data_IF_139418303272
#
_entry.id   IF_139418303272
#
_cell.length_a   1.000
_cell.length_b   1.000
_cell.length_c   1.000
_cell.angle_alpha   90.00
_cell.angle_beta   90.00
_cell.angle_gamma   90.00
#
_symmetry.space_group_name_H-M   'P 1'
#
loop_
_entity.id
_entity.type
_entity.pdbx_description
1 polymer ?
#
# COMPACT_ATOMS: atom_id res chain seq x y z
N UNK A 1 -23.73 17.27 21.31
CA UNK A 1 -22.26 16.82 21.98
C UNK A 1 -21.65 16.34 20.96
N UNK A 2 -20.07 17.21 20.27
CA UNK A 2 -19.52 16.59 19.19
C UNK A 2 -19.39 14.66 19.88
N UNK A 3 -19.49 13.61 18.29
CA UNK A 3 -19.22 12.33 18.87
C UNK A 3 -17.44 12.53 19.08
N UNK A 4 -16.92 11.77 19.35
CA UNK A 4 -15.49 11.36 19.35
C UNK A 4 -14.86 11.08 18.30
N UNK A 5 -13.79 11.32 18.14
CA UNK A 5 -13.46 10.97 16.89
C UNK A 5 -12.97 9.21 16.57
N UNK A 6 -13.42 8.88 15.34
CA UNK A 6 -13.56 7.04 14.89
C UNK A 6 -12.29 6.73 15.17
N UNK A 7 -11.19 7.41 14.51
CA UNK A 7 -9.37 7.10 14.36
C UNK A 7 -8.96 8.23 15.41
N UNK A 8 -8.13 7.17 16.45
CA UNK A 8 -7.62 7.73 17.07
C UNK A 8 -6.11 7.84 17.38
N UNK A 9 -5.44 6.80 16.42
CA UNK A 9 -3.79 6.58 16.32
C UNK A 9 -3.72 5.85 15.33
N UNK A 10 -2.61 5.83 14.54
CA UNK A 10 -1.48 4.80 14.05
C UNK A 10 -0.46 4.74 14.47
N UNK A 11 0.28 3.12 13.99
CA UNK A 11 2.05 2.86 13.83
C UNK A 11 2.00 2.60 13.12
N UNK A 12 3.50 2.51 12.56
CA UNK A 12 4.30 1.93 11.35
C UNK A 12 5.39 1.22 12.44
N UNK A 13 5.14 -0.08 11.67
CA UNK A 13 6.35 -1.21 11.89
C UNK A 13 7.40 -1.62 10.49
N UNK A 14 8.24 -1.66 10.65
CA UNK A 14 9.58 -2.16 9.75
C UNK A 14 10.39 -3.30 10.20
N UNK A 15 10.35 -3.86 9.34
CA UNK A 15 11.55 -5.13 9.23
C UNK A 15 12.23 -4.99 7.87
N UNK A 16 13.32 -6.02 7.89
CA UNK A 16 14.35 -6.08 6.85
C UNK A 16 13.35 -7.19 5.64
N UNK A 17 13.73 -6.26 4.54
CA UNK A 17 13.60 -7.29 3.66
C UNK A 17 14.71 -8.45 3.32
N UNK A 18 13.90 -10.22 3.64
CA UNK A 18 14.34 -11.26 3.14
C UNK A 18 15.53 -11.33 1.71
N UNK A 19 16.71 -11.87 1.41
CA UNK A 19 17.22 -12.14 0.09
C UNK A 19 16.15 -12.58 -1.03
N UNK A 20 15.23 -13.07 -0.79
CA UNK A 20 14.41 -13.61 -1.80
C UNK A 20 13.45 -12.57 -2.03
N UNK A 21 13.01 -11.44 -1.32
CA UNK A 21 12.12 -10.25 -0.79
C UNK A 21 13.33 -9.21 -2.00
N UNK A 22 14.19 -9.02 -1.73
CA UNK A 22 15.14 -8.19 -2.59
C UNK A 22 14.96 -8.64 -4.07
N UNK A 23 15.41 -10.23 -4.14
CA UNK A 23 15.62 -10.21 -5.58
C UNK A 23 14.38 -10.61 -6.39
N UNK A 24 13.53 -10.38 -5.62
CA UNK A 24 11.97 -10.40 -6.56
C UNK A 24 11.89 -8.71 -7.35
N UNK A 25 12.55 -7.97 -5.75
CA UNK A 25 12.25 -6.90 -6.40
C UNK A 25 13.42 -6.13 -7.61
N UNK A 26 14.40 -6.74 -6.98
CA UNK A 26 15.19 -6.74 -8.15
C UNK A 26 14.54 -6.96 -9.97
N UNK A 27 14.79 -7.46 -9.97
CA UNK A 27 13.73 -8.68 -10.92
C UNK A 27 12.82 -8.06 -11.65
N UNK A 28 11.56 -7.14 -10.83
CA UNK A 28 10.55 -6.50 -11.05
C UNK A 28 10.67 -5.36 -11.73
N UNK A 29 11.78 -4.93 -11.47
CA UNK A 29 12.59 -3.38 -12.05
C UNK A 29 12.91 -3.46 -12.90
N UNK A 30 13.10 -4.30 -13.85
CA UNK A 30 14.01 -4.87 -15.15
C UNK A 30 15.20 -4.86 -14.96
N UNK A 31 16.02 -5.14 -13.54
CA UNK A 31 17.52 -4.41 -13.42
C UNK A 31 18.04 -5.98 -13.44
N UNK A 32 17.91 -6.87 -15.06
CA UNK A 32 18.77 -8.01 -14.97
C UNK A 32 20.26 -7.81 -14.91
N UNK A 33 21.04 -8.66 -14.55
CA UNK A 33 22.47 -7.89 -14.69
C UNK A 33 23.15 -9.88 -15.35
N UNK A 34 23.66 -9.61 -16.84
CA UNK A 34 24.07 -10.26 -17.71
C UNK A 34 25.51 -10.77 -17.45
N UNK A 35 26.38 -11.38 -17.33
CA UNK A 35 27.53 -11.80 -17.04
C UNK A 35 27.46 -12.68 -18.41
N UNK A 36 28.50 -12.18 -19.33
CA UNK A 36 28.67 -12.91 -20.92
C UNK A 36 27.50 -13.06 -21.50
N UNK A 37 26.57 -12.19 -21.49
CA UNK A 37 24.99 -12.75 -21.90
C UNK A 37 24.54 -13.74 -21.62
N UNK A 38 24.63 -14.72 -20.65
CA UNK A 38 23.99 -15.46 -20.01
C UNK A 38 23.14 -14.96 -18.43
N UNK A 39 21.56 -15.14 -18.22
CA UNK A 39 21.03 -14.72 -17.31
C UNK A 39 21.57 -15.51 -15.86
N UNK A 40 22.36 -14.12 -15.23
CA UNK A 40 22.83 -14.77 -13.82
C UNK A 40 21.65 -15.21 -12.55
N UNK A 41 21.75 -16.86 -12.57
CA UNK A 41 20.41 -17.16 -11.01
C UNK A 41 21.01 -16.44 -10.37
N UNK A 42 21.07 -15.13 -9.77
CA UNK A 42 21.14 -14.42 -8.84
C UNK A 42 20.62 -14.92 -7.09
N UNK A 43 19.76 -15.72 -7.25
CA UNK A 43 19.52 -16.49 -6.33
C UNK A 43 20.89 -17.21 -5.36
N UNK A 44 21.66 -17.58 -6.03
CA UNK A 44 23.21 -17.93 -5.15
C UNK A 44 24.29 -16.93 -5.24
N UNK A 45 24.24 -15.37 -5.55
CA UNK A 45 25.00 -14.57 -5.06
C UNK A 45 24.13 -13.29 -4.05
N UNK A 46 25.07 -13.61 -3.27
CA UNK A 46 24.75 -13.03 -1.58
C UNK A 46 24.22 -11.62 -1.32
N UNK A 47 24.09 -10.91 -0.47
CA UNK A 47 23.82 -9.31 -0.65
C UNK A 47 24.66 -8.52 -0.82
N UNK A 48 25.38 -8.48 -1.05
CA UNK A 48 26.69 -7.65 -1.64
C UNK A 48 26.17 -7.02 -2.99
N UNK A 49 25.54 -7.72 -3.91
CA UNK A 49 25.03 -7.28 -5.30
C UNK A 49 23.44 -6.51 -4.95
N UNK A 50 22.66 -6.43 -4.38
CA UNK A 50 21.49 -5.66 -3.88
C UNK A 50 21.99 -4.80 -4.07
N UNK A 51 21.72 -3.53 -4.54
CA UNK A 51 22.04 -2.16 -4.67
C UNK A 51 21.47 -1.53 -3.09
N UNK A 52 22.36 -0.47 -2.75
CA UNK A 52 21.62 0.01 -1.17
C UNK A 52 20.91 1.01 -1.47
N UNK A 53 21.09 1.01 -2.80
CA UNK A 53 20.05 2.63 -3.34
C UNK A 53 18.28 2.23 -3.68
N UNK A 54 18.30 0.59 -3.79
CA UNK A 54 16.90 0.32 -3.61
C UNK A 54 16.66 -0.28 -2.62
N UNK A 55 15.31 -0.31 -1.86
CA UNK A 55 14.53 -0.34 -0.30
C UNK A 55 14.89 -1.42 0.07
N UNK A 56 15.34 -1.59 1.38
CA UNK A 56 16.27 -2.35 2.52
C UNK A 56 15.33 -3.13 3.23
N UNK A 57 14.09 -2.18 3.60
CA UNK A 57 13.12 -2.59 4.30
C UNK A 57 11.66 -2.40 3.88
N UNK A 58 10.64 -3.28 4.66
CA UNK A 58 9.59 -3.07 4.20
C UNK A 58 8.96 -1.94 5.61
N UNK A 59 7.50 -1.75 5.25
CA UNK A 59 6.67 -1.15 6.25
C UNK A 59 5.60 -1.22 6.39
N UNK A 60 4.80 -1.90 7.49
CA UNK A 60 3.70 -2.12 7.88
C UNK A 60 3.21 -0.70 8.48
N UNK A 61 1.73 -0.52 8.37
CA UNK A 61 0.73 0.45 9.27
C UNK A 61 -0.20 -0.26 9.71
N UNK A 62 -0.59 0.20 11.51
CA UNK A 62 -1.38 -0.68 12.09
C UNK A 62 -2.63 0.87 12.34
N UNK A 63 -3.54 0.82 12.33
CA UNK A 63 -4.59 1.91 12.74
C UNK A 63 -5.30 1.14 13.54
N UNK A 64 -5.78 2.26 14.65
CA UNK A 64 -7.12 1.91 15.11
C UNK A 64 -8.06 2.63 15.35
N UNK A 65 -9.38 1.76 14.87
CA UNK A 65 -10.64 2.56 14.56
C UNK A 65 -12.00 1.89 16.34
N UNK A 66 -12.43 3.18 16.37
CA UNK A 66 -13.46 3.00 17.69
C UNK A 66 -14.21 2.63 17.01
N UNK A 67 -15.11 2.82 15.91
CA UNK A 67 -16.21 2.45 15.34
C UNK A 67 -16.45 2.49 13.65
N UNK A 68 -16.96 1.21 13.04
CA UNK A 68 -16.74 1.11 12.10
C UNK A 68 -18.28 0.51 11.56
N UNK A 69 -18.38 1.67 10.65
CA UNK A 69 -19.75 0.93 9.49
C UNK A 69 -18.67 0.40 8.36
N UNK A 70 -19.33 -1.30 8.40
CA UNK A 70 -18.78 -1.74 6.89
C UNK A 70 -18.72 -1.81 6.40
N UNK A 71 -20.17 -1.01 5.69
CA UNK A 71 -20.75 -0.73 4.28
C UNK A 71 -20.13 0.51 3.49
N UNK A 72 -20.12 1.61 4.58
CA UNK A 72 -20.27 2.76 4.02
C UNK A 72 -18.32 3.18 4.16
N UNK A 73 -18.07 2.92 5.65
CA UNK A 73 -16.82 3.79 6.04
C UNK A 73 -15.94 3.17 5.81
N UNK A 74 -15.88 1.71 6.44
CA UNK A 74 -14.83 0.82 6.00
C UNK A 74 -13.97 0.29 5.00
N UNK A 75 -14.52 0.92 3.58
CA UNK A 75 -14.18 0.67 2.28
C UNK A 75 -13.00 1.87 1.74
N UNK A 76 -13.12 2.72 2.26
CA UNK A 76 -13.06 4.21 2.27
C UNK A 76 -11.50 4.20 2.95
N UNK A 77 -11.61 3.89 4.51
CA UNK A 77 -10.76 3.80 5.97
C UNK A 77 -9.53 2.67 5.11
N UNK A 78 -9.80 1.81 5.09
CA UNK A 78 -9.37 0.79 4.13
C UNK A 78 -8.24 1.54 3.02
N UNK A 79 -8.51 2.46 2.03
CA UNK A 79 -8.57 2.85 0.94
C UNK A 79 -7.81 3.92 1.21
N UNK A 80 -8.06 4.56 2.65
CA UNK A 80 -6.75 5.97 3.13
C UNK A 80 -5.84 5.61 3.54
N UNK A 81 -5.93 4.88 4.30
CA UNK A 81 -4.77 4.22 4.90
C UNK A 81 -3.60 3.38 4.64
N UNK A 82 -4.25 2.74 3.40
CA UNK A 82 -3.77 1.89 2.15
C UNK A 82 -2.42 2.93 1.17
N UNK A 83 -3.26 3.90 0.83
CA UNK A 83 -2.50 5.17 0.40
C UNK A 83 -1.64 5.87 1.25
N UNK A 84 -1.74 5.90 2.66
CA UNK A 84 -1.06 6.88 3.50
C UNK A 84 0.22 5.76 3.77
N UNK A 85 0.20 4.47 4.16
CA UNK A 85 1.33 3.33 3.68
C UNK A 85 2.00 3.63 2.27
N UNK A 86 1.39 3.20 1.46
CA UNK A 86 2.17 4.07 -0.10
C UNK A 86 3.29 4.98 0.01
N UNK A 87 2.38 5.95 0.45
CA UNK A 87 3.11 7.50 0.41
C UNK A 87 4.19 7.71 1.41
N UNK A 88 3.87 6.63 2.10
CA UNK A 88 5.20 6.98 3.99
C UNK A 88 6.21 5.96 3.02
N UNK A 89 5.97 4.76 2.44
CA UNK A 89 6.53 4.14 2.12
C UNK A 89 7.76 4.74 1.29
N UNK A 90 7.26 5.21 0.30
CA UNK A 90 8.16 5.75 -1.09
C UNK A 90 8.55 7.24 -0.61
N UNK A 91 8.28 7.79 0.38
CA UNK A 91 8.76 9.03 0.79
C UNK A 91 10.12 8.12 1.99
N UNK A 92 10.62 6.92 2.38
CA UNK A 92 11.31 6.67 3.24
C UNK A 92 12.30 5.45 2.64
N UNK A 93 11.86 5.31 1.40
CA UNK A 93 12.48 4.34 0.14
C UNK A 93 12.15 2.77 1.23
N UNK A 94 11.06 2.59 1.21
CA UNK A 94 11.00 1.20 1.84
C UNK A 94 9.68 0.39 1.07
N UNK A 95 9.23 -0.80 1.06
CA UNK A 95 8.40 -1.40 -0.04
C UNK A 95 7.30 -1.30 1.22
N UNK A 96 5.89 -1.00 1.32
CA UNK A 96 4.94 -1.34 1.58
C UNK A 96 4.91 -2.57 1.87
N UNK A 97 4.28 -2.94 3.01
CA UNK A 97 4.18 -4.76 3.78
C UNK A 97 2.59 -4.79 4.17
N UNK A 98 2.33 -4.61 4.94
CA UNK A 98 0.84 -5.27 5.90
C UNK A 98 -0.06 -4.02 5.89
N UNK A 99 -0.63 -3.47 5.86
CA UNK A 99 -2.13 -2.78 6.34
C UNK A 99 -3.36 -3.30 7.28
N UNK A 100 -3.17 -3.52 8.70
CA UNK A 100 -3.20 -3.55 9.69
C UNK A 100 -4.90 -2.61 10.27
N UNK A 101 -5.94 -2.92 10.72
CA UNK A 101 -6.97 -2.54 11.30
C UNK A 101 -7.40 -3.19 12.35
N UNK A 102 -7.17 -2.19 13.64
CA UNK A 102 -7.68 -2.86 14.79
C UNK A 102 -9.21 -1.96 14.80
N UNK A 103 -10.06 -3.35 14.71
CA UNK A 103 -11.53 -2.63 14.52
C UNK A 103 -12.52 -2.76 15.64
N UNK A 104 -13.12 -1.67 16.23
CA UNK A 104 -13.42 -1.83 18.20
C UNK A 104 -15.01 -2.21 17.37
N UNK A 105 -16.06 -1.26 17.47
CA UNK A 105 -17.22 -1.56 17.66
C UNK A 105 -17.75 -1.63 15.91
N UNK A 106 -17.73 -3.03 15.21
CA UNK A 106 -17.94 -3.41 14.00
C UNK A 106 -19.56 -3.55 13.49
N UNK A 107 -20.00 -2.82 12.95
CA UNK A 107 -21.28 -2.80 12.76
C UNK A 107 -22.27 -2.30 11.05
N UNK A 108 -23.24 -2.95 10.96
CA UNK A 108 -24.14 -2.83 9.42
C UNK A 108 -25.29 -2.03 9.73
N UNK A 109 -25.23 -1.18 9.41
CA UNK A 109 -26.98 -0.38 9.53
C UNK A 109 -28.12 -1.23 9.12
N UNK A 110 -28.85 -1.13 9.63
CA UNK A 110 -30.18 -1.86 9.28
C UNK A 110 -30.94 -1.28 8.07
N UNK A 111 -30.87 0.11 7.41
CA UNK A 111 -31.09 0.29 6.42
C UNK A 111 -30.11 0.42 5.24
N UNK A 112 -28.75 -0.87 5.29
CA UNK A 112 -27.85 -0.67 4.28
C UNK A 112 -27.89 -2.50 4.24
N UNK A 113 -28.67 -3.62 4.88
CA UNK A 113 -28.78 -4.70 4.51
C UNK A 113 -29.35 -5.21 2.84
N UNK A 114 -29.84 -4.40 2.81
CA UNK A 114 -30.08 -5.07 1.48
C UNK A 114 -29.30 -4.35 0.16
N UNK A 115 -28.88 -3.22 0.11
CA UNK A 115 -27.54 -2.41 -0.26
C UNK A 115 -26.40 -3.42 -0.34
N UNK A 116 -26.32 -3.73 1.00
CA UNK A 116 -25.17 -5.09 0.97
C UNK A 116 -25.20 -6.15 0.63
N UNK A 117 -26.33 -7.21 0.62
CA UNK A 117 -26.76 -8.41 -0.05
C UNK A 117 -26.64 -8.07 -1.43
N UNK A 118 -26.78 -6.20 -1.87
CA UNK A 118 -26.96 -6.58 -3.72
C UNK A 118 -25.43 -6.54 -4.10
N UNK A 119 -24.61 -6.05 -3.38
CA UNK A 119 -22.91 -5.96 -3.71
C UNK A 119 -22.23 -7.28 -3.62
N UNK A 120 -22.98 -7.89 -2.75
CA UNK A 120 -22.48 -9.61 -2.64
C UNK A 120 -22.44 -10.20 -3.88
N UNK A 121 -23.76 -9.87 -4.74
CA UNK A 121 -24.01 -10.83 -5.93
C UNK A 121 -23.00 -10.19 -7.01
N UNK A 122 -21.91 -8.93 -6.82
CA UNK A 122 -21.05 -8.36 -7.98
C UNK A 122 -20.01 -8.99 -7.83
N UNK A 123 -19.67 -8.90 -9.22
CA UNK A 123 -18.30 -9.80 -9.68
C UNK A 123 -16.83 -9.01 -9.06
N UNK A 124 -16.12 -9.25 -8.17
CA UNK A 124 -15.29 -8.45 -8.18
C UNK A 124 -13.89 -8.02 -9.04
N UNK A 125 -14.11 -6.65 -9.47
CA UNK A 125 -13.37 -5.96 -10.25
C UNK A 125 -11.86 -6.04 -10.27
N UNK A 126 -11.36 -5.84 -11.06
CA UNK A 126 -9.78 -5.61 -10.98
C UNK A 126 -9.12 -4.61 -10.12
N UNK A 127 -8.11 -4.73 -8.94
CA UNK A 127 -7.92 -3.76 -7.90
C UNK A 127 -7.51 -2.58 -8.43
N UNK A 128 -7.71 -1.37 -8.23
CA UNK A 128 -7.03 0.07 -8.55
C UNK A 128 -5.16 0.07 -8.49
N UNK A 129 -4.64 0.58 -8.97
CA UNK A 129 -3.04 0.57 -9.04
C UNK A 129 -3.03 1.99 -8.47
N UNK A 130 -2.02 2.56 -7.49
CA UNK A 130 -1.94 4.08 -7.28
C UNK A 130 -0.21 3.94 -7.52
N UNK A 131 -0.33 5.33 -8.47
CA UNK A 131 0.85 5.47 -9.08
C UNK A 131 0.92 6.96 -8.42
N UNK A 132 2.86 6.86 -7.38
CA UNK A 132 3.13 8.03 -7.13
C UNK A 132 4.04 8.61 -7.53
N UNK A 133 3.73 10.03 -8.39
CA UNK A 133 5.06 10.59 -9.20
C UNK A 133 6.08 11.34 -8.15
N UNK A 134 7.08 11.51 -7.86
CA UNK A 134 8.49 12.37 -7.78
C UNK A 134 8.31 13.50 -8.12
N UNK A 135 7.71 14.71 -7.92
CA UNK A 135 8.06 15.89 -8.09
C UNK A 135 8.13 16.67 -9.83
N UNK A 136 6.95 15.91 -10.47
CA UNK A 136 6.38 16.44 -11.24
C UNK A 136 5.64 18.09 -11.13
N UNK A 137 5.77 18.71 -11.31
CA UNK A 137 5.06 20.02 -11.36
C UNK A 137 4.08 20.37 -12.71
N UNK A 138 2.69 20.97 -11.85
CA UNK A 138 1.87 21.98 -13.16
C UNK A 138 2.73 23.19 -13.81
N UNK A 139 1.85 23.47 -14.78
CA UNK A 139 2.48 24.10 -15.82
C UNK A 139 2.67 25.85 -15.04
N UNK A 140 2.07 25.66 -13.81
CA UNK A 140 2.55 26.91 -12.68
C UNK A 140 3.23 26.48 -11.95
N UNK A 141 4.28 25.32 -11.81
CA UNK A 141 5.37 25.36 -11.23
C UNK A 141 4.98 24.52 -9.41
N UNK A 142 3.82 24.41 -9.23
CA UNK A 142 3.35 23.45 -8.42
C UNK A 142 3.24 22.04 -8.35
N UNK A 143 3.78 21.60 -6.96
CA UNK A 143 4.09 20.10 -6.69
C UNK A 143 3.00 19.31 -6.64
N UNK A 144 2.49 18.21 -7.98
CA UNK A 144 1.44 17.94 -7.55
C UNK A 144 1.60 16.10 -7.83
N UNK A 145 0.81 15.59 -6.76
CA UNK A 145 0.88 14.50 -6.53
C UNK A 145 0.21 13.74 -6.98
N UNK A 146 0.40 13.48 -8.58
CA UNK A 146 -0.80 12.64 -9.37
C UNK A 146 -1.10 11.09 -8.76
N UNK A 147 -1.93 11.11 -8.16
CA UNK A 147 -2.31 9.91 -8.11
C UNK A 147 -3.46 9.10 -9.07
N UNK A 148 -2.68 8.17 -9.86
CA UNK A 148 -3.40 8.15 -11.11
C UNK A 148 -4.10 6.55 -10.49
N UNK A 149 -5.81 6.53 -10.46
CA UNK A 149 -6.62 5.24 -10.40
C UNK A 149 -6.58 4.93 -11.81
N UNK A 150 -5.82 3.80 -11.95
CA UNK A 150 -5.97 2.76 -12.81
C UNK A 150 -6.81 1.91 -12.97
N UNK A 151 -7.90 2.45 -13.50
CA UNK A 151 -8.75 1.20 -13.82
C UNK A 151 -10.86 1.52 -13.04
N UNK A 152 -10.75 2.11 -12.98
CA UNK A 152 -12.25 2.97 -13.38
C UNK A 152 -12.80 2.63 -15.09
#
# INVERSE_FOLDING_TARGET
MSLPPFHYVFQVYTRELSLEEKWDKYIKLGLNIEINGTPLELKHMGTPFYPKSLPQRAISLMWNQRSVDTFLGLPFNIASYGLLLEIIAKEVNMVPDELIGNLGDVHLYKNHIEQAKEQLTREPKRLPKVLINNGEVDNNGVPFTKSVLDGY
#
